data_IF_524322208602
#
_entry.id   IF_524322208602
#
_cell.length_a   1.000
_cell.length_b   1.000
_cell.length_c   1.000
_cell.angle_alpha   90.00
_cell.angle_beta   90.00
_cell.angle_gamma   90.00
#
_symmetry.space_group_name_H-M   'P 1'
#
loop_
_entity.id
_entity.type
_entity.pdbx_description
1 polymer ?
#
# COMPACT_ATOMS: atom_id res chain seq x y z
N UNK A 1 32.79 -5.07 30.29
CA UNK A 1 32.96 -5.66 28.83
C UNK A 1 32.17 -4.65 27.95
N UNK A 2 32.94 -3.33 28.19
CA UNK A 2 31.99 -2.46 27.41
C UNK A 2 32.96 -1.98 26.27
N UNK A 3 34.36 -1.57 26.27
CA UNK A 3 35.17 -1.32 25.34
C UNK A 3 35.19 -2.40 24.41
N UNK A 4 35.06 -3.41 23.89
CA UNK A 4 34.86 -4.72 22.60
C UNK A 4 33.94 -4.14 21.25
N UNK A 5 32.85 -3.53 22.23
CA UNK A 5 31.57 -3.40 21.01
C UNK A 5 32.09 -1.80 20.65
N UNK A 6 32.56 -0.88 21.35
CA UNK A 6 32.92 -0.08 20.65
C UNK A 6 34.35 -0.06 19.70
N UNK A 7 35.21 -0.75 20.10
CA UNK A 7 36.38 -1.03 19.28
C UNK A 7 35.92 -2.04 17.74
N UNK A 8 34.53 -2.70 17.65
CA UNK A 8 33.96 -3.26 16.96
C UNK A 8 33.10 -2.17 15.58
N UNK A 9 32.13 -1.49 16.19
CA UNK A 9 31.26 -0.15 15.97
C UNK A 9 32.65 0.87 14.97
N UNK A 10 33.33 1.35 15.62
CA UNK A 10 34.46 2.26 15.42
C UNK A 10 35.57 1.41 14.43
N UNK A 11 35.09 0.20 13.99
CA UNK A 11 35.92 -0.23 12.82
C UNK A 11 35.08 -0.51 11.83
N UNK A 12 34.18 -0.84 11.29
CA UNK A 12 33.58 -1.37 10.40
C UNK A 12 32.72 0.09 9.96
N UNK A 13 32.61 0.87 10.65
CA UNK A 13 32.12 2.74 10.28
C UNK A 13 33.97 2.85 9.37
N UNK A 14 34.80 2.65 9.68
CA UNK A 14 35.69 3.17 9.06
C UNK A 14 35.91 2.64 7.67
N UNK A 15 35.79 0.82 7.79
CA UNK A 15 35.13 -0.09 6.73
C UNK A 15 34.37 0.35 5.68
N UNK A 16 33.60 0.88 6.06
CA UNK A 16 32.16 1.36 5.26
C UNK A 16 32.87 3.00 4.18
N UNK A 17 33.80 3.48 5.35
CA UNK A 17 34.45 5.24 4.45
C UNK A 17 35.41 4.79 3.64
N UNK A 18 35.82 3.64 3.59
CA UNK A 18 37.26 3.10 2.95
C UNK A 18 36.82 3.13 1.17
N UNK A 19 35.00 2.93 1.25
CA UNK A 19 34.98 1.67 -0.05
C UNK A 19 35.12 2.78 -1.31
N UNK A 20 35.41 2.52 -2.06
CA UNK A 20 35.77 3.46 -3.21
C UNK A 20 34.19 3.53 -3.78
N UNK A 21 32.89 4.74 -3.75
CA UNK A 21 32.27 5.08 -4.47
C UNK A 21 31.78 4.75 -5.81
N UNK A 22 30.84 3.62 -6.49
CA UNK A 22 31.15 3.03 -7.59
C UNK A 22 30.72 4.97 -8.85
N UNK A 23 31.73 4.77 -9.46
CA UNK A 23 31.62 5.94 -10.74
C UNK A 23 30.43 5.48 -11.39
N UNK A 24 29.43 6.74 -11.73
CA UNK A 24 28.25 6.70 -12.46
C UNK A 24 26.88 6.67 -12.26
N UNK A 25 26.73 6.54 -10.94
CA UNK A 25 25.81 6.33 -9.77
C UNK A 25 24.72 7.85 -9.82
N UNK A 26 25.47 8.65 -9.51
CA UNK A 26 25.17 9.87 -10.31
C UNK A 26 24.60 10.47 -11.54
N UNK A 27 25.11 10.43 -12.04
CA UNK A 27 25.08 10.23 -13.33
C UNK A 27 23.93 9.74 -14.53
N UNK A 28 23.56 8.42 -13.74
CA UNK A 28 22.69 7.15 -14.14
C UNK A 28 21.54 7.61 -13.60
N UNK A 29 21.43 8.78 -12.28
CA UNK A 29 20.44 9.19 -11.59
C UNK A 29 19.83 10.59 -12.38
N UNK A 30 20.78 11.33 -12.69
CA UNK A 30 20.44 13.06 -13.62
C UNK A 30 19.75 12.27 -14.88
N UNK A 31 20.77 11.29 -15.60
CA UNK A 31 20.50 10.58 -16.86
C UNK A 31 18.52 10.17 -16.93
N UNK A 32 18.18 9.66 -15.94
CA UNK A 32 16.86 8.97 -15.46
C UNK A 32 16.15 10.65 -15.30
N UNK A 33 16.44 11.37 -14.36
CA UNK A 33 15.51 12.77 -14.29
C UNK A 33 15.82 13.54 -15.86
N UNK A 34 16.35 13.52 -16.50
CA UNK A 34 16.49 14.08 -17.63
C UNK A 34 15.46 13.68 -18.63
N UNK A 35 15.63 12.37 -18.91
CA UNK A 35 14.35 11.84 -19.77
C UNK A 35 12.85 11.89 -19.32
N UNK A 36 12.90 11.48 -18.05
CA UNK A 36 11.40 11.56 -17.33
C UNK A 36 10.87 13.50 -17.93
N UNK A 37 12.48 14.67 -17.26
CA UNK A 37 11.37 15.96 -18.05
C UNK A 37 11.02 15.81 -19.63
N UNK A 38 12.08 15.36 -20.28
CA UNK A 38 11.70 15.29 -22.07
C UNK A 38 10.34 14.68 -22.60
N UNK A 39 10.05 13.11 -21.58
CA UNK A 39 8.93 12.57 -21.49
C UNK A 39 7.76 13.64 -21.58
N UNK A 40 7.50 14.33 -19.84
CA UNK A 40 6.47 15.22 -20.31
C UNK A 40 6.08 16.54 -20.81
N UNK A 41 7.40 16.95 -21.85
CA UNK A 41 7.74 18.00 -23.03
C UNK A 41 7.31 17.43 -23.87
N UNK A 42 6.96 16.19 -24.31
CA UNK A 42 6.37 16.02 -25.30
C UNK A 42 4.61 15.85 -25.84
N UNK A 43 3.97 15.20 -24.23
CA UNK A 43 2.65 14.91 -24.34
C UNK A 43 1.99 16.01 -24.48
N UNK A 44 2.58 17.07 -23.43
CA UNK A 44 1.61 18.73 -23.43
C UNK A 44 1.92 19.33 -24.97
N UNK A 45 2.60 19.12 -25.90
CA UNK A 45 2.96 19.68 -27.25
C UNK A 45 2.18 19.17 -27.72
N UNK A 46 1.54 17.84 -27.99
CA UNK A 46 0.78 16.88 -29.28
C UNK A 46 -0.99 17.22 -28.46
N UNK A 47 -1.46 17.42 -27.74
CA UNK A 47 -2.83 17.48 -28.37
C UNK A 47 -3.58 18.90 -28.39
N UNK A 48 -2.83 19.53 -29.70
CA UNK A 48 -3.46 20.66 -30.30
C UNK A 48 -3.12 19.81 -31.72
N UNK A 49 -2.82 19.20 -32.16
CA UNK A 49 -3.23 18.81 -33.99
C UNK A 49 -3.36 17.51 -33.87
N UNK A 50 -4.77 16.57 -34.01
CA UNK A 50 -5.07 15.70 -34.71
C UNK A 50 -6.83 15.21 -34.88
N UNK A 51 -7.46 16.83 -35.17
CA UNK A 51 -8.85 16.18 -35.20
C UNK A 51 -9.24 16.02 -36.38
N UNK A 52 -8.95 14.81 -36.69
CA UNK A 52 -9.79 13.92 -37.86
C UNK A 52 -9.33 12.62 -38.34
N UNK A 53 -10.48 11.58 -38.61
CA UNK A 53 -10.69 10.59 -39.64
C UNK A 53 -10.39 8.99 -39.32
N UNK A 54 -11.51 8.56 -39.42
CA UNK A 54 -11.30 6.71 -39.90
C UNK A 54 -11.00 5.95 -39.17
N UNK A 55 -11.65 5.26 -38.75
CA UNK A 55 -12.41 3.23 -39.17
C UNK A 55 -10.76 3.13 -39.52
N UNK A 56 -10.71 1.98 -39.29
CA UNK A 56 -10.57 0.57 -39.38
C UNK A 56 -10.46 -0.66 -38.55
N UNK A 57 -10.92 -1.82 -38.67
CA UNK A 57 -10.83 -2.64 -38.12
C UNK A 57 -10.81 -4.46 -39.14
N UNK A 58 -10.49 -5.84 -38.80
CA UNK A 58 -10.46 -6.27 -37.71
C UNK A 58 -9.21 -7.52 -38.62
N UNK A 59 -8.74 -8.52 -37.56
CA UNK A 59 -8.24 -9.68 -37.82
C UNK A 59 -6.70 -9.91 -38.48
N UNK A 60 -5.93 -10.78 -37.86
CA UNK A 60 -5.82 -12.11 -38.04
C UNK A 60 -4.76 -13.19 -37.34
N UNK A 61 -4.71 -14.13 -37.07
CA UNK A 61 -3.69 -15.19 -37.30
C UNK A 61 -2.93 -15.26 -35.84
N UNK A 62 -2.86 -16.51 -35.14
CA UNK A 62 -1.69 -17.29 -34.19
C UNK A 62 -1.17 -17.91 -34.88
N UNK A 63 -0.11 -18.50 -35.21
CA UNK A 63 0.22 -19.73 -35.02
C UNK A 63 1.70 -20.07 -34.37
N UNK A 64 1.53 -21.07 -32.98
CA UNK A 64 3.10 -21.89 -33.40
C UNK A 64 3.99 -22.20 -32.66
N UNK A 65 4.10 -22.58 -31.41
CA UNK A 65 5.04 -23.88 -31.29
C UNK A 65 6.51 -23.63 -31.36
N UNK A 66 7.43 -24.37 -30.12
CA UNK A 66 8.57 -24.74 -30.02
C UNK A 66 9.80 -23.66 -29.66
N UNK A 67 10.94 -24.13 -29.12
CA UNK A 67 11.50 -25.56 -28.26
C UNK A 67 12.47 -25.35 -27.11
N UNK A 68 12.58 -26.21 -25.88
CA UNK A 68 13.15 -27.06 -25.91
C UNK A 68 14.06 -27.02 -24.96
N UNK A 69 14.14 -27.86 -23.64
CA UNK A 69 15.37 -27.98 -22.57
C UNK A 69 14.62 -28.54 -21.73
N UNK A 70 14.31 -29.56 -21.07
CA UNK A 70 15.88 -30.85 -21.33
C UNK A 70 16.37 -30.72 -19.65
N UNK A 71 16.36 -31.53 -18.59
CA UNK A 71 16.03 -32.49 -18.53
C UNK A 71 16.63 -32.72 -16.69
N UNK A 72 15.98 -33.79 -16.71
CA UNK A 72 15.64 -35.19 -14.88
C UNK A 72 15.96 -34.26 -13.98
N UNK A 73 15.08 -35.03 -12.49
CA UNK A 73 14.61 -35.76 -12.81
C UNK A 73 14.30 -36.61 -11.29
N UNK A 74 13.29 -36.34 -10.25
CA UNK A 74 13.27 -36.85 -9.16
C UNK A 74 11.46 -37.92 -9.00
N UNK A 75 11.86 -38.71 -7.71
CA UNK A 75 10.52 -40.20 -7.97
C UNK A 75 9.27 -39.53 -6.97
N UNK A 76 8.48 -40.32 -7.31
CA UNK A 76 7.02 -40.66 -6.70
C UNK A 76 7.40 -41.25 -5.37
N UNK A 77 6.74 -42.09 -4.52
CA UNK A 77 5.76 -41.05 -3.89
C UNK A 77 5.84 -41.14 -2.51
N UNK A 78 4.87 -40.60 -1.74
CA UNK A 78 3.39 -41.34 -0.99
C UNK A 78 2.65 -40.05 0.05
N UNK A 79 1.58 -40.74 0.42
CA UNK A 79 1.10 -39.78 1.32
C UNK A 79 0.95 -40.03 3.06
N UNK A 80 0.21 -38.77 3.84
CA UNK A 80 0.01 -38.89 5.20
C UNK A 80 1.37 -38.57 5.88
N UNK A 81 0.97 -37.60 6.47
CA UNK A 81 0.97 -37.67 8.07
C UNK A 81 0.42 -36.25 8.24
N UNK A 82 -0.61 -35.73 9.25
CA UNK A 82 -0.91 -34.67 10.25
C UNK A 82 -0.20 -34.47 11.55
N UNK A 83 1.03 -33.80 11.73
CA UNK A 83 1.96 -33.62 12.95
C UNK A 83 0.70 -32.74 13.98
N UNK A 84 0.60 -33.29 15.42
CA UNK A 84 -0.25 -32.93 16.17
C UNK A 84 -0.58 -31.83 16.74
N UNK A 85 -1.56 -31.31 17.14
CA UNK A 85 -1.87 -30.56 18.64
C UNK A 85 -0.66 -30.50 19.78
N UNK A 86 -1.05 -29.70 20.32
CA UNK A 86 0.13 -29.35 21.71
C UNK A 86 -0.33 -28.53 22.57
N UNK A 87 0.47 -28.32 23.90
CA UNK A 87 -1.19 -27.86 25.02
C UNK A 87 -0.32 -26.44 25.23
N UNK A 88 -1.78 -25.80 25.45
CA UNK A 88 -2.16 -24.49 26.27
C UNK A 88 -1.25 -24.38 27.59
N UNK A 89 -0.67 -23.28 27.36
CA UNK A 89 0.10 -22.93 28.62
C UNK A 89 -1.09 -21.35 29.72
N UNK A 90 -0.82 -21.71 30.87
CA UNK A 90 -1.14 -20.53 31.23
C UNK A 90 -0.75 -19.66 31.76
N UNK A 91 -1.20 -18.53 32.17
CA UNK A 91 -0.82 -17.16 32.86
C UNK A 91 0.26 -16.78 33.21
N UNK A 92 1.26 -16.24 33.11
CA UNK A 92 2.05 -15.30 33.85
C UNK A 92 1.35 -14.07 34.67
N UNK A 93 2.33 -13.73 35.69
CA UNK A 93 1.88 -12.18 36.25
C UNK A 93 2.00 -11.24 35.30
N UNK A 94 1.60 -10.01 36.31
CA UNK A 94 0.83 -8.87 35.18
C UNK A 94 2.94 -7.89 35.26
N UNK A 95 3.16 -7.84 34.28
CA UNK A 95 4.27 -7.03 33.98
C UNK A 95 4.61 -6.19 32.52
N UNK A 96 4.93 -4.97 32.50
CA UNK A 96 5.62 -4.47 31.28
C UNK A 96 3.85 -4.77 30.28
N UNK A 97 4.34 -3.62 29.06
CA UNK A 97 3.21 -3.34 28.06
C UNK A 97 3.48 -4.77 26.86
N UNK A 98 2.54 -5.10 26.39
CA UNK A 98 2.71 -6.15 25.11
C UNK A 98 3.56 -5.94 24.27
N UNK A 99 4.69 -7.15 23.92
CA UNK A 99 5.00 -6.90 22.68
C UNK A 99 4.46 -6.21 21.60
N UNK A 100 4.98 -6.04 20.36
CA UNK A 100 4.58 -5.83 18.68
C UNK A 100 4.26 -7.20 18.08
N UNK A 101 3.12 -7.01 18.41
CA UNK A 101 2.18 -8.18 17.20
C UNK A 101 2.15 -8.09 15.87
N UNK A 102 2.43 -7.12 15.40
CA UNK A 102 2.10 -7.07 14.04
C UNK A 102 2.99 -7.65 12.96
N UNK A 103 2.63 -8.40 12.42
CA UNK A 103 2.76 -10.13 11.84
C UNK A 103 2.35 -9.60 9.80
N UNK A 104 3.15 -9.27 9.38
CA UNK A 104 3.17 -9.94 7.62
C UNK A 104 2.25 -10.98 7.32
N UNK A 105 1.50 -10.74 6.36
CA UNK A 105 0.39 -11.53 5.59
C UNK A 105 1.25 -12.33 4.82
N UNK A 106 1.32 -14.11 4.99
CA UNK A 106 2.23 -14.68 4.11
C UNK A 106 2.07 -14.53 2.89
N UNK A 107 3.03 -13.54 2.15
CA UNK A 107 3.56 -13.60 0.38
C UNK A 107 3.14 -15.24 -0.25
N UNK A 108 2.78 -15.67 -1.33
CA UNK A 108 3.16 -16.24 -1.91
C UNK A 108 4.51 -16.55 -2.50
N UNK A 109 5.21 -17.55 -2.59
CA UNK A 109 6.64 -17.81 -2.75
C UNK A 109 6.62 -17.74 -4.34
N UNK A 110 7.02 -16.82 -5.16
CA UNK A 110 7.01 -16.58 -6.72
C UNK A 110 7.63 -15.48 -7.29
N UNK A 111 7.53 -14.90 -8.29
CA UNK A 111 8.11 -13.71 -8.92
C UNK A 111 6.53 -12.76 -8.90
N UNK A 112 5.37 -13.42 -8.54
CA UNK A 112 4.18 -12.81 -8.31
C UNK A 112 3.99 -12.10 -6.97
N UNK A 113 4.20 -11.08 -6.46
CA UNK A 113 4.68 -10.28 -5.15
C UNK A 113 2.84 -10.48 -4.33
N UNK A 114 2.22 -10.86 -4.06
CA UNK A 114 0.92 -11.41 -3.81
C UNK A 114 1.00 -12.34 -2.93
N UNK A 115 -0.55 -11.62 -2.00
CA UNK A 115 -0.55 -12.55 -0.86
C UNK A 115 -1.74 -13.46 -1.53
N UNK A 116 -1.99 -14.67 -1.44
CA UNK A 116 -2.99 -15.67 -1.81
C UNK A 116 -4.80 -15.13 -1.14
N UNK A 117 -5.63 -15.24 -1.65
CA UNK A 117 -6.96 -14.87 -1.02
C UNK A 117 -7.15 -15.76 0.17
N UNK A 118 -6.86 -16.64 0.24
CA UNK A 118 -7.30 -17.84 1.47
C UNK A 118 -6.37 -17.46 3.11
N UNK A 119 -5.12 -16.60 2.32
CA UNK A 119 -4.42 -15.75 3.63
C UNK A 119 -4.89 -14.25 3.70
N UNK A 120 -6.19 -13.67 2.59
CA UNK A 120 -5.98 -12.24 3.13
C UNK A 120 -6.25 -12.12 4.83
N UNK A 121 -6.10 -10.94 5.19
CA UNK A 121 -7.20 -10.78 6.40
C UNK A 121 -8.46 -10.54 6.48
N UNK A 122 -9.38 -10.35 7.76
CA UNK A 122 -10.63 -10.59 7.24
C UNK A 122 -11.42 -8.79 6.86
N UNK A 123 -10.33 -7.86 7.76
CA UNK A 123 -11.04 -6.33 6.89
C UNK A 123 -10.29 -5.96 5.37
N UNK A 124 -9.52 -6.89 4.72
CA UNK A 124 -8.97 -6.41 3.12
C UNK A 124 -10.13 -7.49 2.57
N UNK A 125 -10.67 -8.77 2.83
CA UNK A 125 -11.64 -9.19 2.70
C UNK A 125 -13.10 -8.42 2.19
N UNK A 126 -13.46 -7.88 3.28
CA UNK A 126 -14.70 -7.10 3.40
C UNK A 126 -14.47 -5.51 2.19
N UNK A 127 -13.17 -4.90 2.49
CA UNK A 127 -13.04 -4.19 1.34
C UNK A 127 -13.27 -4.40 -0.06
N UNK A 128 -12.57 -5.85 -0.27
CA UNK A 128 -13.09 -6.52 -1.42
C UNK A 128 -14.13 -6.90 -2.08
N UNK A 129 -15.17 -6.83 -1.01
CA UNK A 129 -16.45 -7.07 -1.09
C UNK A 129 -16.89 -5.77 -1.41
N UNK A 130 -16.51 -4.54 -1.20
CA UNK A 130 -17.03 -3.36 -1.25
C UNK A 130 -16.41 -2.60 -2.29
N UNK A 131 -15.22 -3.09 -2.77
CA UNK A 131 -14.64 -2.26 -3.83
C UNK A 131 -15.40 -2.14 -5.86
N UNK A 132 -15.22 -1.30 -6.87
CA UNK A 132 -15.51 -1.54 -7.52
C UNK A 132 -15.82 -3.06 -8.66
N UNK A 133 -16.47 -3.56 -8.87
CA UNK A 133 -16.58 -4.95 -9.77
C UNK A 133 -16.08 -4.54 -11.17
N UNK A 134 -15.57 -5.72 -11.28
CA UNK A 134 -15.14 -5.92 -12.55
C UNK A 134 -13.37 -5.15 -12.84
N UNK A 135 -13.02 -5.19 -11.50
CA UNK A 135 -11.33 -4.82 -11.55
C UNK A 135 -10.77 -6.39 -10.97
N UNK A 136 -9.27 -6.70 -11.22
CA UNK A 136 -8.91 -7.87 -10.81
C UNK A 136 -8.13 -7.19 -9.81
N UNK A 137 -8.72 -6.68 -8.28
CA UNK A 137 -7.98 -6.41 -7.22
C UNK A 137 -7.14 -7.72 -6.35
N UNK A 138 -6.18 -7.43 -6.28
CA UNK A 138 -5.10 -8.38 -5.64
C UNK A 138 -4.45 -7.79 -4.57
N UNK A 139 -4.56 -8.36 -3.05
CA UNK A 139 -3.79 -8.12 -1.65
C UNK A 139 -1.78 -8.50 -2.30
N UNK A 140 -1.10 -7.31 -2.57
CA UNK A 140 0.24 -6.99 -2.22
C UNK A 140 0.94 -7.41 -1.39
N UNK A 141 0.60 -7.11 -0.05
CA UNK A 141 1.33 -7.11 1.53
C UNK A 141 0.86 -6.09 2.30
N UNK A 142 0.75 -6.62 3.46
CA UNK A 142 -0.17 -5.75 4.50
C UNK A 142 0.30 -6.63 5.95
N UNK A 143 -0.68 -6.54 7.13
CA UNK A 143 -0.70 -7.04 8.39
C UNK A 143 -2.14 -7.38 8.79
N UNK A 144 -2.62 -7.69 9.61
CA UNK A 144 -3.57 -7.84 10.02
C UNK A 144 -3.57 -6.70 11.66
N UNK A 145 -4.88 -6.64 11.84
CA UNK A 145 -4.91 -5.93 13.33
C UNK A 145 -4.29 -6.23 14.33
N UNK A 146 -3.30 -5.43 14.72
CA UNK A 146 -2.38 -5.47 15.79
C UNK A 146 -1.75 -4.40 16.34
N UNK A 147 -1.10 -4.27 17.39
CA UNK A 147 -0.46 -3.09 18.29
C UNK A 147 0.53 -2.82 18.29
N UNK A 148 0.71 -1.87 17.64
CA UNK A 148 2.60 -1.46 16.87
C UNK A 148 3.27 -1.00 18.44
N UNK A 149 4.40 -1.26 18.45
CA UNK A 149 5.22 -0.84 19.51
C UNK A 149 5.83 0.15 19.16
N UNK A 150 5.47 1.31 17.54
CA UNK A 150 5.97 2.61 17.32
C UNK A 150 4.51 3.46 17.57
N UNK A 151 5.45 4.69 17.37
CA UNK A 151 4.30 6.02 16.98
C UNK A 151 4.77 5.93 15.92
N UNK A 152 3.39 6.52 14.66
CA UNK A 152 3.04 6.89 13.51
C UNK A 152 3.32 5.20 12.84
N UNK A 153 2.86 4.13 13.08
CA UNK A 153 2.30 3.02 12.63
C UNK A 153 0.83 3.02 13.13
N UNK A 154 0.43 2.09 11.32
CA UNK A 154 -1.36 2.29 11.57
C UNK A 154 -1.53 0.14 12.48
N UNK A 155 -2.39 -0.12 13.22
CA UNK A 155 -2.38 -0.95 13.99
C UNK A 155 -3.15 -2.15 12.98
N UNK A 156 -3.63 -1.66 11.35
CA UNK A 156 -3.73 -2.81 10.36
C UNK A 156 -3.06 -2.28 9.13
N UNK A 157 -2.66 -2.39 8.38
CA UNK A 157 -2.41 -2.22 6.97
C UNK A 157 -2.03 -2.81 5.80
N UNK A 158 -2.50 -2.42 4.34
CA UNK A 158 -2.89 -3.35 3.42
C UNK A 158 -2.52 -2.62 2.04
N UNK A 159 -1.52 -3.10 1.20
CA UNK A 159 -1.63 -2.48 -0.24
C UNK A 159 -2.50 -3.81 -1.32
N UNK A 160 -3.23 -2.90 -2.51
CA UNK A 160 -4.04 -3.59 -3.21
C UNK A 160 -3.69 -3.15 -4.72
N UNK A 161 -3.45 -4.38 -5.15
CA UNK A 161 -2.94 -3.20 -6.50
C UNK A 161 -4.44 -3.82 -7.30
N UNK A 162 -4.12 -2.82 -8.33
CA UNK A 162 -5.22 -2.93 -10.11
C UNK A 162 -4.02 -4.57 -10.75
N UNK A 163 -4.73 -5.95 -10.54
CA UNK A 163 -3.91 -6.68 -11.21
C UNK A 163 -3.11 -7.08 -10.79
N UNK A 164 -2.25 -8.46 -11.08
CA UNK A 164 -1.08 -9.41 -10.45
C UNK A 164 0.28 -8.15 -10.39
N UNK A 165 0.61 -7.31 -11.42
CA UNK A 165 1.58 -6.55 -11.09
C UNK A 165 1.58 -4.78 -11.23
N UNK A 166 0.62 -4.10 -10.39
CA UNK A 166 -0.27 -2.76 -10.36
C UNK A 166 -0.05 -2.42 -12.32
N UNK A 167 -0.37 -3.27 -12.90
CA UNK A 167 -0.50 -3.15 -14.37
C UNK A 167 -1.60 -2.87 -14.79
N UNK A 168 -3.32 -2.95 -14.35
CA UNK A 168 -4.51 -2.36 -14.57
C UNK A 168 -4.80 -1.19 -13.99
N UNK A 169 -4.52 -0.67 -13.72
CA UNK A 169 -4.41 1.03 -13.72
C UNK A 169 -3.57 1.77 -12.07
N UNK A 170 -2.78 1.09 -11.34
CA UNK A 170 -1.70 1.33 -10.16
C UNK A 170 -2.64 0.64 -8.85
N UNK A 171 -2.73 1.00 -7.62
CA UNK A 171 -3.03 0.69 -6.68
C UNK A 171 -3.43 1.24 -5.61
N UNK A 172 -4.09 0.78 -4.53
CA UNK A 172 -4.51 1.01 -3.05
C UNK A 172 -3.79 0.92 -2.10
N UNK A 173 -3.97 1.25 -0.85
CA UNK A 173 -3.30 1.16 0.27
C UNK A 173 -4.41 1.84 1.01
N UNK A 174 -4.54 0.91 2.68
CA UNK A 174 -5.65 0.83 3.46
C UNK A 174 -4.94 0.64 4.63
N UNK A 175 -5.26 1.02 5.79
CA UNK A 175 -5.18 1.62 6.99
C UNK A 175 -6.03 1.64 8.03
N UNK A 176 -6.44 0.99 9.39
CA UNK A 176 -7.08 0.95 9.94
C UNK A 176 -6.17 1.80 11.38
N UNK A 177 -6.46 2.09 12.24
CA UNK A 177 -5.83 2.59 13.01
C UNK A 177 -6.64 3.10 14.70
N UNK A 178 -6.40 2.60 16.05
CA UNK A 178 -6.81 2.78 16.80
C UNK A 178 -7.27 4.04 17.85
N UNK A 179 -6.23 5.56 16.92
CA UNK A 179 -6.40 6.57 17.71
C UNK A 179 -5.11 6.67 18.86
N UNK A 180 -4.75 5.18 19.14
CA UNK A 180 -3.51 5.52 20.30
C UNK A 180 -2.10 5.91 20.01
N UNK A 181 -1.90 5.13 18.56
CA UNK A 181 -0.86 5.62 18.02
C UNK A 181 -0.49 6.46 16.84
N UNK A 182 -1.63 6.97 16.45
CA UNK A 182 -1.50 8.50 15.38
C UNK A 182 -2.62 9.17 16.03
N UNK A 183 -2.51 10.53 15.81
CA UNK A 183 -3.57 11.63 16.07
C UNK A 183 -4.65 11.80 15.10
N UNK A 184 -5.53 11.22 15.17
CA UNK A 184 -6.85 11.49 14.70
C UNK A 184 -7.51 13.06 14.34
N UNK A 185 -7.92 13.18 13.04
CA UNK A 185 -8.76 14.50 13.07
C UNK A 185 -9.98 14.39 13.31
N UNK A 186 -10.08 15.32 13.98
CA UNK A 186 -11.58 15.27 14.93
C UNK A 186 -12.80 16.59 13.89
N UNK A 187 -12.63 17.38 13.03
CA UNK A 187 -13.10 18.09 12.56
C UNK A 187 -12.73 18.45 11.27
N UNK A 188 -14.03 18.75 9.87
CA UNK A 188 -13.57 19.35 8.71
C UNK A 188 -12.64 20.79 9.17
N UNK A 189 -12.68 21.64 9.86
CA UNK A 189 -11.36 22.84 9.88
C UNK A 189 -9.79 22.25 10.17
N UNK A 190 -9.95 20.95 10.90
CA UNK A 190 -8.68 20.30 11.12
C UNK A 190 -8.21 19.45 9.87
N UNK A 191 -9.11 19.09 9.25
CA UNK A 191 -9.07 18.19 7.51
C UNK A 191 -8.63 19.27 6.87
N UNK A 192 -9.29 20.83 6.58
CA UNK A 192 -8.56 22.04 6.19
C UNK A 192 -7.17 22.16 6.35
N UNK A 193 -6.99 22.56 7.23
CA UNK A 193 -5.97 22.73 8.22
C UNK A 193 -4.87 21.70 8.16
N UNK A 194 -5.17 20.44 7.66
CA UNK A 194 -3.67 19.28 7.75
C UNK A 194 -3.46 19.26 6.08
N UNK A 195 -4.92 19.86 4.93
CA UNK A 195 -4.57 19.47 3.50
C UNK A 195 -3.56 21.18 3.33
N UNK A 196 -3.96 22.01 4.22
CA UNK A 196 -3.06 23.03 3.77
C UNK A 196 -1.67 23.25 4.11
N UNK A 197 -0.94 22.31 5.04
CA UNK A 197 0.03 22.07 5.17
C UNK A 197 0.95 21.93 4.26
N UNK A 198 2.31 22.70 4.45
CA UNK A 198 3.49 22.58 3.52
C UNK A 198 4.20 21.31 3.72
N UNK A 199 4.70 20.53 2.67
CA UNK A 199 5.39 19.28 2.33
C UNK A 199 6.79 19.50 2.59
N UNK A 200 8.08 18.40 2.58
CA UNK A 200 9.31 19.20 2.73
C UNK A 200 9.88 20.10 1.65
N UNK A 201 8.91 19.98 0.73
CA UNK A 201 8.89 20.08 -0.74
C UNK A 201 8.66 22.06 -0.74
N UNK A 202 8.62 22.23 0.03
CA UNK A 202 7.60 23.77 -0.06
C UNK A 202 6.10 24.03 -0.26
N UNK A 203 5.88 22.70 -1.61
CA UNK A 203 4.07 22.27 -1.98
C UNK A 203 3.22 22.46 -0.82
N UNK A 204 1.88 22.82 -0.71
CA UNK A 204 0.63 22.24 0.10
C UNK A 204 0.86 20.53 -0.06
N UNK A 205 0.34 19.80 0.87
CA UNK A 205 0.18 18.47 1.32
C UNK A 205 -1.10 18.16 0.08
N UNK A 206 -1.95 18.78 -0.14
CA UNK A 206 -3.39 18.79 -0.97
C UNK A 206 -3.99 19.57 -1.08
N UNK A 207 -5.65 19.68 -1.37
CA UNK A 207 -6.28 20.71 -2.13
C UNK A 207 -7.85 19.25 -1.15
N UNK A 208 -8.75 19.59 0.13
CA UNK A 208 -9.96 19.14 0.10
C UNK A 208 -11.12 19.01 -0.65
N UNK A 209 -10.64 18.02 -1.40
CA UNK A 209 -11.78 17.41 -2.42
C UNK A 209 -13.05 17.16 -1.67
N UNK A 210 -13.74 16.84 -0.86
CA UNK A 210 -14.98 17.31 0.39
C UNK A 210 -14.70 16.44 1.31
N UNK A 211 -15.64 16.99 2.67
CA UNK A 211 -15.93 16.91 3.98
C UNK A 211 -17.26 16.47 4.35
N UNK A 212 -17.56 15.88 5.43
CA UNK A 212 -18.74 15.60 5.89
C UNK A 212 -18.83 15.25 7.42
N UNK A 213 -19.21 16.40 8.18
CA UNK A 213 -18.74 16.41 9.68
C UNK A 213 -19.40 15.12 10.22
N UNK A 214 -18.77 14.20 11.14
CA UNK A 214 -19.33 13.06 12.23
C UNK A 214 -20.11 13.45 12.75
N UNK A 215 -20.77 12.47 13.70
CA UNK A 215 -22.30 12.59 14.66
C UNK A 215 -21.57 11.30 15.54
N UNK A 216 -22.45 11.64 16.68
CA UNK A 216 -22.44 10.49 17.72
C UNK A 216 -23.15 8.61 16.55
N UNK A 217 -23.45 8.80 15.62
CA UNK A 217 -23.68 7.74 14.92
C UNK A 217 -23.24 7.53 13.31
N UNK A 218 -22.15 8.76 12.86
CA UNK A 218 -21.89 8.32 11.74
C UNK A 218 -20.13 8.84 11.51
N UNK A 219 -19.27 8.50 11.02
CA UNK A 219 -17.81 9.08 10.96
C UNK A 219 -17.79 10.05 10.85
N UNK A 220 -16.62 11.50 10.97
CA UNK A 220 -16.37 12.26 10.80
C UNK A 220 -15.78 11.81 8.38
N UNK A 221 -16.32 11.90 7.69
CA UNK A 221 -15.67 11.49 6.22
C UNK A 221 -15.07 12.63 5.76
N UNK A 222 -13.65 12.55 5.58
CA UNK A 222 -13.02 13.28 3.96
C UNK A 222 -12.40 12.99 3.07
N UNK A 223 -12.01 13.78 2.37
CA UNK A 223 -11.41 13.31 0.87
C UNK A 223 -10.50 14.27 0.85
N UNK A 224 -9.35 14.17 -0.08
CA UNK A 224 -8.22 14.75 -0.30
C UNK A 224 -7.25 14.42 -1.26
N UNK A 225 -7.37 15.79 -2.53
CA UNK A 225 -6.48 15.44 -3.75
C UNK A 225 -5.14 16.10 -3.06
N UNK A 226 -4.06 15.27 -3.21
CA UNK A 226 -2.64 15.36 -2.64
C UNK A 226 -1.81 16.32 -4.14
N UNK A 227 -0.74 16.55 -3.80
CA UNK A 227 -0.25 17.72 -5.04
C UNK A 227 0.89 16.11 -5.87
N UNK A 228 0.29 15.08 -5.75
CA UNK A 228 0.84 14.26 -6.55
C UNK A 228 -0.18 13.28 -7.46
N UNK A 229 -1.35 14.01 -7.60
CA UNK A 229 -2.53 13.37 -8.24
C UNK A 229 -3.09 12.13 -7.67
N UNK A 230 -2.77 11.62 -6.11
CA UNK A 230 -3.26 10.76 -5.35
C UNK A 230 -4.65 11.04 -5.03
N UNK A 231 -5.68 10.31 -4.44
CA UNK A 231 -7.02 10.43 -3.33
C UNK A 231 -6.53 10.10 -2.70
N UNK A 232 -6.70 10.49 -1.27
CA UNK A 232 -6.75 10.18 0.11
C UNK A 232 -7.80 10.35 0.48
N UNK A 233 -8.65 9.86 0.70
CA UNK A 233 -10.33 9.05 2.21
C UNK A 233 -9.75 8.73 3.29
N UNK A 234 -10.98 9.28 4.17
CA UNK A 234 -10.72 8.52 5.85
C UNK A 234 -12.07 9.22 6.35
N UNK A 235 -12.03 8.30 7.06
CA UNK A 235 -13.36 8.20 8.30
C UNK A 235 -12.84 8.03 9.87
N UNK A 236 -13.00 8.81 10.43
CA UNK A 236 -12.98 8.41 11.85
C UNK A 236 -13.98 8.80 12.89
N UNK A 237 -14.53 7.93 13.36
CA UNK A 237 -15.73 7.48 14.24
C UNK A 237 -15.77 8.15 15.82
N UNK A 238 -16.51 8.43 16.40
CA UNK A 238 -16.59 8.95 17.64
C UNK A 238 -15.98 8.21 18.59
N UNK A 239 -15.60 6.91 18.06
CA UNK A 239 -15.03 6.29 19.39
C UNK A 239 -13.54 6.30 19.02
N UNK A 240 -12.57 7.48 18.58
CA UNK A 240 -11.72 7.70 18.31
C UNK A 240 -11.21 7.06 16.93
N UNK A 241 -11.44 5.46 16.74
CA UNK A 241 -10.92 4.56 15.66
C UNK A 241 -11.14 5.40 14.27
N UNK A 242 -10.26 4.94 13.77
CA UNK A 242 -10.10 5.46 12.10
C UNK A 242 -9.93 3.97 11.17
N UNK A 243 -10.51 4.91 9.93
CA UNK A 243 -10.29 4.09 8.28
C UNK A 243 -9.70 4.75 7.71
N UNK A 244 -8.24 4.82 7.04
CA UNK A 244 -8.47 5.34 5.81
C UNK A 244 -7.38 4.73 4.54
N UNK A 245 -7.93 4.84 3.05
CA UNK A 245 -7.41 4.69 2.00
C UNK A 245 -6.84 5.65 0.96
N UNK A 246 -5.71 5.43 0.76
CA UNK A 246 -5.19 5.87 -0.60
C UNK A 246 -5.97 5.87 -2.17
N UNK A 247 -5.89 6.08 -2.74
CA UNK A 247 -6.13 5.78 -4.24
C UNK A 247 -5.12 6.29 -5.36
N UNK A 248 -3.98 5.69 -6.04
CA UNK A 248 -2.95 5.71 -6.25
C UNK A 248 -2.87 5.61 -7.68
N UNK A 249 -2.83 6.21 -8.70
CA UNK A 249 -3.01 6.48 -10.07
C UNK A 249 -1.75 5.54 -10.58
N UNK A 250 -1.30 4.91 -11.57
CA UNK A 250 -0.18 4.94 -12.50
C UNK A 250 -0.05 6.42 -12.92
N UNK A 251 1.22 6.79 -13.66
CA UNK A 251 1.71 8.02 -13.99
C UNK A 251 0.33 8.06 -15.75
N UNK A 252 -0.21 9.68 -15.44
CA UNK A 252 -1.11 9.22 -16.26
C UNK A 252 -2.60 8.58 -16.54
N UNK A 253 -2.51 8.18 -15.65
CA UNK A 253 -4.28 6.75 -15.70
C UNK A 253 -5.14 7.47 -14.50
N UNK A 254 -6.14 7.47 -14.97
CA UNK A 254 -7.40 7.68 -13.96
C UNK A 254 -7.27 7.04 -12.47
N UNK A 255 -7.98 7.53 -11.18
CA UNK A 255 -7.63 7.34 -10.18
C UNK A 255 -8.11 5.73 -10.02
N UNK A 256 -7.92 4.57 -9.58
CA UNK A 256 -8.01 3.51 -9.45
C UNK A 256 -9.42 3.62 -8.61
N UNK A 257 -9.88 4.52 -7.53
CA UNK A 257 -11.29 4.46 -7.23
C UNK A 257 -11.65 6.06 -7.06
N UNK A 258 -13.13 6.42 -7.10
CA UNK A 258 -12.69 7.80 -6.86
C UNK A 258 -13.82 8.24 -5.49
N UNK A 259 -13.62 9.56 -5.47
CA UNK A 259 -14.25 10.01 -3.58
C UNK A 259 -15.73 9.23 -3.55
N UNK A 260 -16.40 8.53 -3.92
CA UNK A 260 -17.73 8.37 -3.68
C UNK A 260 -17.61 6.64 -3.38
N UNK A 261 -16.42 5.70 -4.44
CA UNK A 261 -15.94 4.49 -3.90
C UNK A 261 -15.24 4.35 -2.76
N UNK A 262 -14.57 5.72 -2.83
CA UNK A 262 -13.61 5.47 -1.25
C UNK A 262 -14.27 5.54 0.03
N UNK A 263 -15.20 6.58 -0.33
CA UNK A 263 -15.75 6.38 1.08
C UNK A 263 -17.22 5.53 0.45
N UNK A 264 -18.00 4.65 0.15
CA UNK A 264 -18.36 3.31 0.30
C UNK A 264 -17.44 2.50 1.28
N UNK A 265 -16.00 2.27 0.84
CA UNK A 265 -15.29 1.72 1.93
C UNK A 265 -15.09 2.24 3.02
N UNK A 266 -14.31 2.99 3.14
CA UNK A 266 -13.83 3.59 4.55
C UNK A 266 -15.01 3.65 5.78
N UNK A 267 -16.01 4.35 5.16
CA UNK A 267 -17.20 4.58 6.17
C UNK A 267 -17.88 3.40 6.74
N UNK A 268 -17.53 2.03 5.99
CA UNK A 268 -17.95 0.83 6.43
C UNK A 268 -17.94 0.44 7.85
N UNK A 269 -18.81 0.21 8.71
CA UNK A 269 -18.10 0.24 9.78
C UNK A 269 -17.57 -1.56 10.20
N UNK A 270 -17.99 -2.20 9.16
CA UNK A 270 -17.46 -3.65 9.88
C UNK A 270 -16.08 -3.65 9.63
N UNK A 271 -15.57 -2.61 9.01
CA UNK A 271 -14.23 -2.36 8.98
C UNK A 271 -13.03 -2.03 10.12
N UNK A 272 -13.83 -1.19 10.86
CA UNK A 272 -13.27 -0.51 11.45
C UNK A 272 -13.50 -1.42 13.16
N UNK A 273 -14.53 -2.27 13.13
CA UNK A 273 -14.96 -3.17 14.20
C UNK A 273 -14.08 -4.55 14.06
N UNK A 274 -13.19 -4.40 13.29
CA UNK A 274 -12.13 -5.08 12.82
C UNK A 274 -10.78 -5.16 14.41
N UNK A 275 -10.87 -4.07 15.14
CA UNK A 275 -9.68 -2.82 15.99
C UNK A 275 -10.53 -3.87 17.24
N UNK A 276 -11.07 -4.54 17.63
CA UNK A 276 -11.71 -4.88 19.18
C UNK A 276 -12.56 -2.77 19.61
#
# INVERSE_FOLDING_TARGET
>A
MTNDIENRLGRGLRELADVPVPAGLAEGALARARRARRAYAVTTGLAAVAATGAIAAPFLLSPGGGAESAQFGAPPPDPVTAPPLSPTTAPGPVGSAAPDDCVEATRVTGDTKQVAPGNWPEYVRIVMDRLPEGKNWVMQSGYGPCRPSTQDMSNAYSVINLGPNREDGGHLTLYLDDGTHQPMLRDCAEVEAAAARKGADGNRRGEVALCTKGTASTPLFYAINDSYGQLVAGAVWADGRAVWMESIPNPGEPLPVDVDGLRVVVTDRELVDQLG
#
